data_IF_590503239129
#
_entry.id   IF_590503239129
#
_cell.length_a   1.000
_cell.length_b   1.000
_cell.length_c   1.000
_cell.angle_alpha   90.00
_cell.angle_beta   90.00
_cell.angle_gamma   90.00
#
_symmetry.space_group_name_H-M   'P 1'
#
loop_
_entity.id
_entity.type
_entity.pdbx_description
1 polymer ?
#
# COMPACT_ATOMS: atom_id res chain seq x y z
N UNK A 1 -30.60 13.57 -1.87
CA UNK A 1 -29.30 14.14 -1.09
C UNK A 1 -28.72 13.95 -0.39
N UNK A 2 -27.86 13.02 -0.50
CA UNK A 2 -26.98 12.37 1.11
C UNK A 2 -25.66 13.88 0.47
N UNK A 3 -25.85 14.28 1.90
CA UNK A 3 -24.57 15.59 2.01
C UNK A 3 -23.76 14.73 2.57
N UNK A 4 -22.36 14.20 1.89
CA UNK A 4 -21.00 14.35 2.61
C UNK A 4 -20.69 15.34 3.09
N UNK A 5 -20.70 15.29 4.43
CA UNK A 5 -20.22 16.02 5.34
C UNK A 5 -18.47 15.79 5.40
N UNK A 6 -17.64 16.39 4.77
CA UNK A 6 -16.36 16.56 4.55
C UNK A 6 -16.29 16.77 6.34
N UNK A 7 -15.53 15.52 7.05
CA UNK A 7 -15.40 15.69 8.03
C UNK A 7 -13.77 16.44 8.26
N UNK A 8 -13.80 17.81 9.24
CA UNK A 8 -12.94 18.43 9.57
C UNK A 8 -11.34 17.59 9.58
N UNK A 9 -10.47 17.86 8.94
CA UNK A 9 -9.41 17.28 9.02
C UNK A 9 -8.82 17.56 10.59
N UNK A 10 -9.14 16.03 11.00
CA UNK A 10 -8.66 15.40 12.32
C UNK A 10 -7.06 15.30 12.22
N UNK A 11 -6.59 15.86 13.04
CA UNK A 11 -5.34 15.91 13.54
C UNK A 11 -4.54 14.29 13.19
N UNK A 12 -3.58 14.78 12.19
CA UNK A 12 -2.97 13.49 11.18
C UNK A 12 -2.15 12.88 12.37
N UNK A 13 -2.20 11.92 13.27
CA UNK A 13 -1.20 11.00 14.22
C UNK A 13 0.10 10.54 13.31
N UNK A 14 1.24 11.24 13.44
CA UNK A 14 2.45 11.32 12.77
C UNK A 14 2.85 9.70 12.37
N UNK A 15 3.11 9.57 11.37
CA UNK A 15 3.94 8.04 11.66
C UNK A 15 3.13 6.81 11.18
N UNK A 16 1.77 6.90 10.80
CA UNK A 16 1.06 5.83 10.78
C UNK A 16 0.74 5.03 8.91
N UNK A 17 1.15 5.68 8.48
CA UNK A 17 1.14 5.54 6.78
C UNK A 17 2.42 4.66 6.60
N UNK A 18 2.04 3.44 5.50
CA UNK A 18 2.61 2.72 5.26
C UNK A 18 4.47 3.12 4.57
N UNK A 19 4.28 5.00 3.86
CA UNK A 19 5.43 5.19 3.71
C UNK A 19 6.24 6.06 5.01
N UNK A 20 5.37 6.30 6.05
CA UNK A 20 5.84 6.85 7.19
C UNK A 20 6.36 5.67 7.83
N UNK A 21 6.15 4.47 7.59
CA UNK A 21 6.60 3.54 8.61
C UNK A 21 7.71 2.71 7.95
N UNK A 22 8.07 3.59 6.60
CA UNK A 22 9.25 2.67 5.73
C UNK A 22 9.03 1.62 5.11
N UNK A 23 7.75 1.38 5.07
CA UNK A 23 7.29 0.01 4.30
C UNK A 23 7.43 -0.08 2.66
N UNK A 24 7.10 1.23 2.56
CA UNK A 24 7.17 1.27 0.88
C UNK A 24 8.18 2.99 0.83
N UNK A 25 9.12 2.70 -0.43
CA UNK A 25 9.94 4.01 -0.35
C UNK A 25 9.61 4.49 -1.88
N UNK A 26 8.47 4.99 -2.09
CA UNK A 26 7.85 5.51 -3.09
C UNK A 26 8.76 6.29 -4.15
N UNK A 27 9.47 7.11 -3.01
CA UNK A 27 10.37 8.32 -3.50
C UNK A 27 11.00 7.76 -4.42
N UNK A 28 11.95 6.53 -4.17
CA UNK A 28 12.56 5.38 -5.33
C UNK A 28 12.60 5.33 -6.43
N UNK A 29 10.59 5.11 -6.82
CA UNK A 29 10.51 4.83 -8.07
C UNK A 29 11.16 5.80 -9.15
N UNK A 30 10.85 4.77 -10.02
CA UNK A 30 11.36 5.53 -11.47
C UNK A 30 9.71 5.31 -12.24
N UNK A 31 9.12 6.25 -12.22
CA UNK A 31 7.78 6.74 -12.39
C UNK A 31 7.86 6.60 -14.22
N UNK A 32 7.44 5.92 -15.12
CA UNK A 32 7.27 6.28 -16.49
C UNK A 32 6.29 7.14 -16.75
N UNK A 33 6.27 8.05 -17.81
CA UNK A 33 5.66 8.89 -18.48
C UNK A 33 4.14 8.06 -18.99
N UNK A 34 4.02 6.94 -18.93
CA UNK A 34 3.06 5.95 -19.33
C UNK A 34 2.21 5.82 -17.98
N UNK A 35 2.75 5.32 -16.80
CA UNK A 35 2.06 4.80 -15.89
C UNK A 35 2.00 6.02 -14.90
N UNK A 36 2.26 8.06 -15.30
CA UNK A 36 2.04 8.60 -14.99
C UNK A 36 0.69 9.23 -15.75
N UNK A 37 0.63 8.63 -16.71
CA UNK A 37 -0.53 9.22 -17.79
C UNK A 37 -1.79 8.06 -17.78
N UNK A 38 -1.79 7.30 -17.39
CA UNK A 38 -2.47 6.25 -16.97
C UNK A 38 -3.03 6.33 -15.44
N UNK A 39 -2.52 6.71 -15.00
CA UNK A 39 -2.91 7.20 -13.41
C UNK A 39 -3.41 7.98 -13.08
N UNK A 40 -3.14 9.21 -13.72
CA UNK A 40 -4.12 10.74 -14.19
C UNK A 40 -5.45 10.40 -14.49
N UNK A 41 -5.47 9.55 -16.09
CA UNK A 41 -6.76 9.72 -16.21
C UNK A 41 -7.68 8.80 -15.36
N UNK A 42 -7.29 7.63 -14.79
CA UNK A 42 -7.98 6.86 -13.68
C UNK A 42 -7.91 7.76 -12.48
N UNK A 43 -8.08 8.95 -12.19
CA UNK A 43 -8.28 9.80 -11.67
C UNK A 43 -9.42 10.59 -12.24
N UNK A 44 -9.61 10.59 -13.48
CA UNK A 44 -10.80 11.84 -13.97
C UNK A 44 -10.05 13.08 -14.61
N UNK A 45 -8.55 13.20 -14.87
CA UNK A 45 -7.82 14.40 -15.52
C UNK A 45 -7.73 13.90 -17.02
N UNK A 46 -7.81 14.79 -17.85
CA UNK A 46 -7.45 15.33 -19.23
C UNK A 46 -5.98 15.38 -19.47
N UNK A 47 -5.70 14.41 -20.05
CA UNK A 47 -4.13 14.20 -19.78
C UNK A 47 -3.62 13.80 -21.32
N UNK A 48 -2.81 15.09 -22.19
CA UNK A 48 -2.43 14.56 -23.37
C UNK A 48 -1.27 14.01 -22.97
N UNK A 49 -0.42 14.68 -22.44
CA UNK A 49 1.41 14.44 -22.65
C UNK A 49 1.80 14.88 -21.16
N UNK A 50 2.63 13.47 -20.29
CA UNK A 50 3.07 14.27 -19.19
C UNK A 50 4.86 15.04 -19.37
N UNK A 51 4.56 16.19 -18.64
CA UNK A 51 6.03 16.96 -18.89
C UNK A 51 7.07 16.99 -18.14
N UNK A 52 7.01 16.92 -16.42
CA UNK A 52 7.59 16.49 -15.66
C UNK A 52 7.24 15.54 -14.14
N UNK A 53 8.23 15.04 -13.98
CA UNK A 53 7.43 14.30 -13.00
C UNK A 53 8.90 14.53 -11.55
N UNK A 54 8.42 14.72 -10.56
CA UNK A 54 9.48 14.77 -9.42
C UNK A 54 8.61 14.06 -8.27
N UNK A 55 9.29 12.74 -7.84
CA UNK A 55 9.04 11.89 -6.56
C UNK A 55 9.32 12.87 -5.24
N UNK A 56 8.48 12.94 -4.19
CA UNK A 56 8.64 13.37 -3.18
C UNK A 56 8.50 12.74 -1.99
N UNK A 57 9.02 12.63 -0.55
CA UNK A 57 8.78 11.61 0.40
C UNK A 57 7.58 11.56 0.54
N UNK A 58 6.36 11.72 0.04
CA UNK A 58 4.90 11.19 0.65
C UNK A 58 4.01 11.67 -0.40
N UNK A 59 4.29 12.01 -1.54
CA UNK A 59 3.41 12.60 -2.21
C UNK A 59 4.66 12.62 -3.97
N UNK A 60 4.04 12.98 -5.02
CA UNK A 60 4.37 12.67 -6.69
C UNK A 60 4.08 14.42 -6.63
N UNK A 61 4.97 15.44 -7.65
CA UNK A 61 4.35 16.35 -8.10
C UNK A 61 4.29 15.65 -9.94
N UNK A 62 3.23 16.13 -10.57
CA UNK A 62 3.42 16.14 -12.17
C UNK A 62 2.59 17.42 -12.64
N UNK A 63 3.85 17.19 -13.51
CA UNK A 63 3.04 18.46 -14.34
C UNK A 63 2.96 18.04 -15.77
N UNK A 64 1.63 18.13 -16.38
CA UNK A 64 1.21 17.81 -17.89
C UNK A 64 0.69 18.84 -18.68
N UNK A 65 0.53 18.69 -19.85
CA UNK A 65 -0.02 19.19 -20.94
C UNK A 65 -1.88 18.66 -21.23
N UNK A 66 -2.41 19.51 -20.78
CA UNK A 66 -4.07 19.03 -20.78
C UNK A 66 -4.54 19.31 -22.21
N UNK A 67 -5.70 18.50 -22.79
CA UNK A 67 -6.26 18.46 -24.18
C UNK A 67 -6.39 19.67 -24.69
N UNK A 68 -6.57 20.73 -24.24
CA UNK A 68 -6.61 22.82 -24.57
C UNK A 68 -5.28 22.55 -25.08
N UNK A 69 -3.90 22.04 -24.50
CA UNK A 69 -2.86 22.41 -24.61
C UNK A 69 -2.01 23.36 -23.77
N UNK A 70 -3.20 23.73 -22.37
CA UNK A 70 -2.59 24.03 -21.02
C UNK A 70 -1.67 23.35 -19.97
N UNK A 71 -1.14 23.57 -19.94
CA UNK A 71 0.11 23.14 -18.48
C UNK A 71 -1.14 23.25 -16.74
N UNK A 72 -1.02 21.73 -16.74
CA UNK A 72 -1.31 21.83 -15.27
C UNK A 72 -0.35 21.06 -14.74
N UNK A 73 0.02 21.83 -13.26
CA UNK A 73 0.93 21.09 -12.16
C UNK A 73 0.40 20.86 -11.21
N UNK A 74 -0.24 19.34 -10.31
CA UNK A 74 -0.04 19.20 -9.38
C UNK A 74 0.09 18.31 -8.33
N UNK A 75 0.14 17.82 -6.67
CA UNK A 75 0.39 17.11 -6.18
C UNK A 75 -0.23 15.89 -6.00
N UNK A 76 0.11 14.73 -6.18
CA UNK A 76 -0.88 13.46 -6.05
C UNK A 76 -0.19 12.63 -5.17
N UNK A 77 -1.15 11.24 -4.21
CA UNK A 77 -0.75 10.64 -3.62
C UNK A 77 -0.20 9.47 -4.53
N UNK A 78 1.00 8.93 -3.89
CA UNK A 78 1.45 7.61 -4.97
C UNK A 78 0.27 6.34 -4.88
N UNK A 79 -0.92 6.71 -4.08
CA UNK A 79 -2.00 5.24 -3.91
C UNK A 79 -2.54 5.78 -5.24
N UNK A 80 -2.54 6.47 -6.25
CA UNK A 80 -2.97 6.63 -8.12
C UNK A 80 -2.29 5.81 -8.65
N UNK A 81 -1.50 5.41 -8.86
CA UNK A 81 -0.56 4.40 -8.83
C UNK A 81 -0.74 2.89 -8.79
N UNK A 82 -0.93 1.94 -9.99
CA UNK A 82 -1.37 0.15 -10.22
C UNK A 82 -0.18 -0.11 -9.24
N UNK A 83 1.00 0.10 -9.48
CA UNK A 83 1.91 -0.34 -8.90
C UNK A 83 2.19 -0.36 -6.99
N UNK A 84 1.63 0.75 -6.96
CA UNK A 84 1.43 1.16 -5.13
C UNK A 84 0.67 -0.53 -5.05
N UNK A 85 -0.44 -0.36 -5.25
CA UNK A 85 -1.31 -1.72 -4.63
C UNK A 85 -0.22 -2.95 -4.54
N UNK A 86 0.58 -3.36 -5.64
CA UNK A 86 1.35 -4.64 -6.26
C UNK A 86 2.06 -4.57 -5.13
N UNK A 87 2.98 -3.53 -4.79
CA UNK A 87 3.72 -3.19 -3.47
C UNK A 87 3.25 -3.27 -2.47
N UNK A 88 2.09 -2.98 -1.93
CA UNK A 88 1.73 -3.66 -0.68
C UNK A 88 1.31 -5.09 -0.18
N UNK A 89 0.45 -5.20 -1.85
CA UNK A 89 0.29 -7.04 -1.59
C UNK A 89 1.50 -7.88 -1.07
N UNK A 90 2.38 -7.81 -1.98
CA UNK A 90 3.57 -8.08 -2.00
C UNK A 90 4.38 -7.65 -0.54
N UNK A 91 4.07 -6.77 0.10
CA UNK A 91 4.79 -6.46 1.62
C UNK A 91 3.57 -7.42 2.26
N UNK A 92 2.05 -7.92 1.82
CA UNK A 92 1.68 -8.35 3.02
C UNK A 92 2.10 -9.66 2.85
N UNK A 93 2.09 -10.57 1.17
CA UNK A 93 2.57 -12.16 1.41
C UNK A 93 4.32 -12.00 1.85
N UNK A 94 5.04 -11.33 2.11
CA UNK A 94 6.24 -11.56 2.47
C UNK A 94 6.41 -11.43 4.04
N UNK A 95 5.02 -10.91 4.00
CA UNK A 95 5.67 -10.63 5.73
C UNK A 95 5.62 -11.82 6.89
N UNK A 96 6.81 -12.06 7.02
CA UNK A 96 7.59 -12.98 8.00
C UNK A 96 6.67 -13.89 8.92
N UNK A 97 6.34 -13.13 9.59
CA UNK A 97 5.87 -13.26 11.37
C UNK A 97 4.65 -12.97 12.11
N UNK A 98 3.64 -13.91 12.83
CA UNK A 98 2.55 -12.70 13.05
C UNK A 98 2.67 -11.84 13.95
N UNK A 99 3.79 -11.51 14.68
CA UNK A 99 4.42 -10.70 15.73
C UNK A 99 4.21 -9.18 14.50
N UNK A 100 5.21 -9.56 12.91
CA UNK A 100 4.90 -8.40 11.96
C UNK A 100 3.62 -7.81 10.67
N UNK A 101 2.85 -9.16 11.69
CA UNK A 101 1.79 -9.35 10.08
C UNK A 101 1.03 -7.99 11.50
N UNK A 102 0.81 -7.95 12.69
CA UNK A 102 -0.11 -7.31 13.37
C UNK A 102 0.41 -6.17 13.45
N UNK A 103 1.53 -5.70 13.02
CA UNK A 103 2.17 -4.35 12.81
C UNK A 103 1.28 -3.83 11.73
N UNK A 104 1.82 -4.96 10.60
CA UNK A 104 0.96 -4.52 9.22
C UNK A 104 0.02 -4.46 9.33
N UNK A 105 -1.22 -5.08 9.95
CA UNK A 105 -2.54 -5.01 9.89
C UNK A 105 -2.75 -3.72 10.79
N UNK A 106 -2.60 -3.37 11.62
CA UNK A 106 -2.70 -2.01 12.20
C UNK A 106 -2.38 -0.44 11.51
N UNK A 107 -1.33 -0.73 10.77
CA UNK A 107 -1.06 0.09 9.62
C UNK A 107 -1.95 0.55 8.04
N UNK A 108 -2.12 -0.73 7.83
CA UNK A 108 -3.29 -0.88 6.91
C UNK A 108 -4.79 -0.48 7.48
N UNK A 109 -5.04 -1.00 8.71
CA UNK A 109 -6.62 0.07 9.02
C UNK A 109 -6.02 1.32 8.95
N UNK A 110 -5.07 2.11 9.48
CA UNK A 110 -4.80 3.58 8.91
C UNK A 110 -5.10 4.06 7.72
N UNK A 111 -4.31 2.99 7.00
CA UNK A 111 -4.17 3.50 5.63
C UNK A 111 -5.60 3.74 5.12
N UNK A 112 -6.32 2.66 5.13
CA UNK A 112 -8.26 2.66 5.04
C UNK A 112 -8.79 3.81 5.52
N UNK A 113 -8.78 4.11 6.83
CA UNK A 113 -9.56 5.05 7.65
C UNK A 113 -8.96 6.58 6.77
N UNK A 114 -8.07 6.91 6.36
CA UNK A 114 -7.13 8.20 6.06
C UNK A 114 -7.31 8.33 4.56
N UNK A 115 -6.93 7.58 3.78
CA UNK A 115 -6.52 7.21 1.91
C UNK A 115 -7.95 6.61 1.31
N UNK A 116 -8.12 7.46 0.42
CA UNK A 116 -9.25 6.86 -0.35
C UNK A 116 -8.97 5.71 -1.58
N UNK A 117 -9.30 4.50 -0.58
CA UNK A 117 -9.07 3.27 -1.67
C UNK A 117 -10.36 3.06 -2.60
N UNK A 118 -10.15 2.32 -3.06
CA UNK A 118 -11.82 1.89 -4.20
C UNK A 118 -11.76 0.47 -3.45
N UNK A 119 -13.26 0.65 -3.20
CA UNK A 119 -13.44 -0.72 -2.14
C UNK A 119 -12.76 -2.42 -2.99
N UNK A 120 -12.50 -2.35 -3.78
CA UNK A 120 -12.41 -3.04 -4.38
C UNK A 120 -10.79 -3.84 -4.17
N UNK A 121 -10.21 -2.10 -4.28
CA UNK A 121 -8.86 -2.87 -3.36
C UNK A 121 -8.66 -3.22 -2.18
N UNK A 122 -9.30 -2.48 -1.41
CA UNK A 122 -10.01 -2.25 0.54
C UNK A 122 -9.73 -4.21 0.87
N UNK A 123 -11.36 -4.60 -0.20
CA UNK A 123 -11.16 -6.28 0.10
C UNK A 123 -10.33 -6.75 -0.71
N UNK A 124 -9.63 -6.32 -1.55
CA UNK A 124 -8.49 -7.32 -2.07
C UNK A 124 -7.16 -7.36 -1.14
N UNK A 125 -6.91 -5.87 -0.20
CA UNK A 125 -6.20 -6.42 0.41
C UNK A 125 -5.89 -6.74 1.88
N UNK A 126 -7.12 -6.74 2.25
CA UNK A 126 -7.97 -7.17 3.61
C UNK A 126 -7.91 -8.92 3.14
N UNK A 127 -8.63 -9.64 2.26
CA UNK A 127 -8.54 -10.72 1.65
C UNK A 127 -6.85 -11.25 2.14
N UNK A 128 -6.09 -10.65 1.37
CA UNK A 128 -4.40 -10.77 1.61
C UNK A 128 -3.84 -11.10 2.49
N UNK A 129 -4.52 -9.84 3.46
CA UNK A 129 -3.63 -9.86 5.08
C UNK A 129 -4.05 -11.25 5.54
N UNK A 130 -5.86 -11.38 5.75
CA UNK A 130 -6.61 -12.68 5.89
C UNK A 130 -5.82 -13.87 5.76
N UNK A 131 -5.82 -14.22 4.33
CA UNK A 131 -4.92 -15.17 3.48
C UNK A 131 -3.30 -15.79 4.35
N UNK A 132 -2.45 -13.90 4.29
CA UNK A 132 -1.55 -14.43 4.89
C UNK A 132 -1.52 -14.81 6.29
N UNK A 133 -2.42 -14.36 7.13
CA UNK A 133 -2.39 -14.78 9.05
C UNK A 133 -2.46 -16.29 8.68
N UNK A 134 -3.33 -16.83 7.97
CA UNK A 134 -4.10 -18.03 7.88
C UNK A 134 -2.79 -19.03 7.44
N UNK A 135 -2.10 -18.38 6.59
CA UNK A 135 -0.28 -19.58 6.12
C UNK A 135 0.13 -19.13 7.27
N UNK A 136 0.64 -18.13 8.15
CA UNK A 136 1.53 -18.03 9.15
C UNK A 136 1.24 -18.84 10.36
N UNK A 137 -0.05 -18.43 10.53
CA UNK A 137 -0.57 -19.86 11.50
C UNK A 137 -0.34 -21.16 11.30
N UNK A 138 -0.70 -21.65 10.30
CA UNK A 138 -0.34 -23.14 9.76
C UNK A 138 0.96 -23.53 9.76
N UNK A 139 2.39 -22.95 9.59
CA UNK A 139 3.49 -22.74 9.45
C UNK A 139 3.65 -22.97 11.15
N UNK A 140 3.49 -22.05 11.88
CA UNK A 140 3.75 -22.24 13.41
C UNK A 140 3.09 -23.10 14.12
N UNK A 141 1.99 -23.74 13.52
CA UNK A 141 1.52 -25.30 14.13
C UNK A 141 2.38 -26.33 13.49
N UNK A 142 2.60 -26.31 12.75
CA UNK A 142 3.89 -27.35 11.48
C UNK A 142 5.05 -27.20 12.35
N UNK A 143 5.55 -26.30 12.70
CA UNK A 143 6.89 -26.12 13.18
C UNK A 143 7.06 -26.81 14.88
N UNK A 144 5.81 -26.63 15.37
CA UNK A 144 5.96 -27.38 16.82
C UNK A 144 5.48 -28.68 16.72
N UNK A 145 4.81 -29.21 15.97
CA UNK A 145 4.23 -30.89 15.45
C UNK A 145 5.60 -31.45 15.40
N UNK A 146 7.09 -30.63 14.59
CA UNK A 146 7.92 -31.08 14.34
C UNK A 146 9.18 -31.75 14.95
N UNK A 147 9.14 -30.66 16.00
CA UNK A 147 10.09 -30.98 16.92
C UNK A 147 10.37 -31.11 18.13
N UNK A 148 9.42 -32.67 18.56
CA UNK A 148 10.00 -33.09 19.71
C UNK A 148 9.22 -35.03 19.06
N UNK A 149 10.64 -35.10 18.51
CA UNK A 149 10.69 -37.01 18.59
C UNK A 149 11.99 -37.26 18.48
N UNK A 150 12.98 -36.77 19.51
CA UNK A 150 14.52 -36.99 19.85
C UNK A 150 14.67 -36.99 20.92
N UNK A 151 13.59 -38.47 21.53
CA UNK A 151 14.10 -39.12 22.49
C UNK A 151 14.96 -39.96 22.45
N UNK A 152 16.42 -39.49 22.91
CA UNK A 152 17.62 -40.16 23.03
C UNK A 152 17.25 -41.41 24.35
N UNK A 153 17.15 -42.76 23.53
CA UNK A 153 16.99 -43.94 24.09
C UNK A 153 18.61 -44.48 24.37
N UNK A 154 18.77 -43.99 25.10
CA UNK A 154 20.25 -44.13 26.25
C UNK A 154 19.41 -45.29 27.15
N UNK A 155 19.47 -46.33 26.93
CA UNK A 155 20.04 -47.13 28.24
C UNK A 155 20.17 -48.42 27.89
N UNK A 156 21.95 -49.02 28.41
CA UNK A 156 22.14 -50.44 28.22
C UNK A 156 23.08 -51.34 27.37
#
# INVERSE_FOLDING_TARGET
MVSWTRKKTQYRRKGQSLIAANKIKPQLWHISSAEAKEALIAQGERVQKIKKIHCLKHQVCISYWNEQGGVCSSFFSYRIFARWQNEVEKLIYTCPTVKEWTKLQRIMRYEFAYYNYGREIVDALDTALENRLCVLKATSLQAVESGEWGVVSGEW
#
